data_IF_013640310903
#
_entry.id   IF_013640310903
#
_cell.length_a   1.000
_cell.length_b   1.000
_cell.length_c   1.000
_cell.angle_alpha   90.00
_cell.angle_beta   90.00
_cell.angle_gamma   90.00
#
_symmetry.space_group_name_H-M   'P 1'
#
loop_
_entity.id
_entity.type
_entity.pdbx_description
1 polymer ?
#
# COMPACT_ATOMS: atom_id res chain seq x y z
N UNK A 1 93.20 10.20 -35.29
CA UNK A 1 92.13 9.28 -35.65
C UNK A 1 91.45 8.48 -34.56
N UNK A 2 90.35 9.82 -34.04
CA UNK A 2 89.96 9.00 -32.42
C UNK A 2 88.56 9.62 -32.50
N UNK A 3 87.42 9.84 -33.22
CA UNK A 3 85.94 10.34 -32.84
C UNK A 3 84.97 9.44 -33.36
N UNK A 4 85.40 7.98 -33.75
CA UNK A 4 84.07 7.39 -34.52
C UNK A 4 83.98 6.00 -33.41
N UNK A 5 84.61 5.71 -31.92
CA UNK A 5 84.00 5.11 -31.04
C UNK A 5 83.58 5.29 -30.29
N UNK A 6 83.02 6.46 -29.93
CA UNK A 6 81.73 7.07 -28.09
C UNK A 6 80.88 7.16 -29.16
N UNK A 7 80.09 7.32 -30.39
CA UNK A 7 78.80 7.04 -30.74
C UNK A 7 78.09 5.84 -30.70
N UNK A 8 78.52 4.52 -31.26
CA UNK A 8 77.95 3.35 -31.43
C UNK A 8 77.63 2.90 -29.85
N UNK A 9 78.31 2.90 -28.99
CA UNK A 9 78.41 2.85 -27.38
C UNK A 9 76.82 3.20 -26.70
N UNK A 10 77.10 4.49 -27.17
CA UNK A 10 75.83 5.55 -26.80
C UNK A 10 74.45 5.38 -27.77
N UNK A 11 74.49 4.99 -28.87
CA UNK A 11 73.57 4.12 -29.38
C UNK A 11 72.83 2.79 -28.77
N UNK A 12 73.74 2.17 -28.40
CA UNK A 12 73.45 0.70 -27.91
C UNK A 12 72.65 0.98 -26.34
N UNK A 13 73.60 1.81 -25.66
CA UNK A 13 72.56 1.99 -24.48
C UNK A 13 71.41 2.45 -24.40
N UNK A 14 70.93 3.64 -25.11
CA UNK A 14 69.61 4.06 -25.43
C UNK A 14 68.60 3.29 -26.32
N UNK A 15 69.42 2.10 -26.77
CA UNK A 15 68.18 1.26 -27.31
C UNK A 15 67.88 0.23 -25.74
N UNK A 16 68.89 -0.40 -25.33
CA UNK A 16 68.84 -0.65 -24.41
C UNK A 16 68.13 -0.28 -23.28
N UNK A 17 68.10 0.73 -22.72
CA UNK A 17 67.16 1.98 -21.66
C UNK A 17 65.98 2.30 -22.47
N UNK A 18 65.64 1.81 -23.25
CA UNK A 18 64.22 2.44 -24.09
C UNK A 18 63.36 0.89 -23.84
N UNK A 19 63.91 -0.48 -24.55
CA UNK A 19 63.43 -1.39 -23.80
C UNK A 19 63.07 -1.69 -22.58
N UNK A 20 63.92 -1.22 -21.43
CA UNK A 20 63.44 -1.43 -20.11
C UNK A 20 62.35 -0.03 -20.14
N UNK A 21 62.09 1.02 -20.29
CA UNK A 21 60.82 1.64 -20.16
C UNK A 21 60.06 1.76 -20.82
N UNK A 22 59.68 0.60 -22.47
CA UNK A 22 58.56 0.25 -23.10
C UNK A 22 57.82 -0.96 -22.04
N UNK A 23 58.97 -2.01 -21.82
CA UNK A 23 58.38 -2.57 -20.73
C UNK A 23 57.53 -2.15 -19.09
N UNK A 24 58.12 -1.24 -19.01
CA UNK A 24 57.29 -0.54 -17.43
C UNK A 24 56.28 -0.14 -18.09
N UNK A 25 55.93 0.97 -19.12
CA UNK A 25 54.92 1.55 -19.31
C UNK A 25 54.15 0.62 -19.85
N UNK A 26 54.30 -0.95 -20.77
CA UNK A 26 53.61 -2.08 -21.15
C UNK A 26 53.08 -2.80 -19.66
N UNK A 27 54.03 -2.74 -18.99
CA UNK A 27 53.31 -3.29 -17.32
C UNK A 27 52.44 -2.37 -16.68
N UNK A 28 52.86 -1.26 -16.63
CA UNK A 28 51.99 -0.05 -15.81
C UNK A 28 50.26 0.05 -16.63
N UNK A 29 50.83 0.08 -18.25
CA UNK A 29 49.55 -0.11 -19.29
C UNK A 29 48.24 -1.18 -18.64
N UNK A 30 49.15 -2.35 -18.80
CA UNK A 30 48.48 -3.51 -18.07
C UNK A 30 47.90 -3.49 -17.26
N UNK A 31 48.37 -3.43 -15.55
CA UNK A 31 47.91 -3.07 -14.66
C UNK A 31 46.90 -1.84 -14.36
N UNK A 32 46.96 -0.48 -15.06
CA UNK A 32 45.88 0.20 -15.14
C UNK A 32 44.58 -0.22 -15.67
N UNK A 33 44.86 -0.66 -16.67
CA UNK A 33 43.43 -1.99 -17.26
C UNK A 33 42.85 -2.93 -16.77
N UNK A 34 44.03 -3.39 -16.08
CA UNK A 34 42.98 -4.73 -14.81
C UNK A 34 42.84 -3.90 -13.93
N UNK A 35 43.09 -2.75 -13.38
CA UNK A 35 42.58 -1.89 -11.99
C UNK A 35 41.54 -1.35 -12.70
N UNK A 36 41.33 -1.19 -13.87
CA UNK A 36 40.09 -0.16 -14.06
C UNK A 36 38.49 -1.56 -14.48
N UNK A 37 39.24 -2.32 -15.14
CA UNK A 37 38.26 -3.96 -15.80
C UNK A 37 37.24 -4.40 -14.21
N UNK A 38 38.50 -4.39 -12.98
CA UNK A 38 38.00 -5.06 -11.77
C UNK A 38 36.96 -3.66 -11.15
N UNK A 39 37.44 -2.53 -11.63
CA UNK A 39 36.68 -1.27 -10.30
C UNK A 39 34.81 -1.46 -11.05
N UNK A 40 35.44 -2.03 -12.82
CA UNK A 40 34.11 -1.78 -13.17
C UNK A 40 32.96 -2.82 -12.50
N UNK A 41 33.92 -3.76 -12.94
CA UNK A 41 33.18 -5.66 -12.25
C UNK A 41 32.59 -5.01 -10.90
N UNK A 42 33.58 -4.72 -9.95
CA UNK A 42 33.05 -4.49 -8.63
C UNK A 42 32.20 -2.97 -8.45
N UNK A 43 32.51 -2.19 -9.29
CA UNK A 43 31.28 -1.18 -8.85
C UNK A 43 29.68 -1.72 -8.88
N UNK A 44 29.81 -2.16 -10.50
CA UNK A 44 28.62 -2.98 -11.03
C UNK A 44 27.87 -4.29 -9.92
N UNK A 45 28.48 -4.21 -9.25
CA UNK A 45 28.41 -5.75 -8.11
C UNK A 45 27.35 -4.55 -7.17
N UNK A 46 28.40 -3.69 -6.25
CA UNK A 46 28.34 -3.14 -5.47
C UNK A 46 27.31 -2.07 -5.91
N UNK A 47 26.63 -1.59 -7.07
CA UNK A 47 25.69 -1.19 -7.58
C UNK A 47 24.22 -1.68 -7.61
N UNK A 48 24.37 -3.01 -8.13
CA UNK A 48 23.27 -3.62 -8.23
C UNK A 48 22.94 -4.11 -7.03
N UNK A 49 23.55 -4.33 -5.68
CA UNK A 49 23.39 -4.82 -4.11
C UNK A 49 22.96 -3.32 -3.46
N UNK A 50 23.26 -1.99 -4.21
CA UNK A 50 22.37 -0.99 -3.63
C UNK A 50 21.46 -0.91 -4.07
N UNK A 51 21.08 -1.57 -5.39
CA UNK A 51 20.24 -0.34 -6.17
C UNK A 51 18.93 -2.05 -5.78
N UNK A 52 19.04 -3.08 -5.31
CA UNK A 52 18.35 -4.27 -4.82
C UNK A 52 17.82 -4.00 -3.23
N UNK A 53 18.91 -3.06 -2.15
CA UNK A 53 18.52 -3.01 -1.10
C UNK A 53 17.64 -1.55 -1.14
N UNK A 54 18.08 -0.64 -2.06
CA UNK A 54 16.97 0.31 -2.24
C UNK A 54 15.31 0.05 -2.77
N UNK A 55 15.55 -0.64 -3.79
CA UNK A 55 14.02 -0.86 -4.28
C UNK A 55 13.38 -1.95 -2.99
N UNK A 56 13.90 -2.76 -2.18
CA UNK A 56 13.59 -3.35 -1.05
C UNK A 56 13.03 -2.56 -0.41
N UNK A 57 13.99 -1.41 -0.02
CA UNK A 57 13.67 0.03 1.39
C UNK A 57 11.90 0.35 0.57
N UNK A 58 12.23 0.71 -1.00
CA UNK A 58 11.00 1.52 -1.39
C UNK A 58 10.09 1.01 -1.44
N UNK A 59 9.88 -0.78 -1.75
CA UNK A 59 8.63 -1.52 -1.36
C UNK A 59 8.12 -1.23 -0.14
N UNK A 60 8.79 -1.45 0.60
CA UNK A 60 8.83 -1.80 2.10
C UNK A 60 8.33 -0.26 3.15
N UNK A 61 8.48 1.15 2.01
CA UNK A 61 8.12 2.53 2.61
C UNK A 61 6.52 2.53 1.56
N UNK A 62 6.54 1.72 0.27
CA UNK A 62 4.75 1.59 -0.02
C UNK A 62 4.05 0.84 0.96
N UNK A 63 4.55 -0.25 1.09
CA UNK A 63 3.51 -1.12 1.81
C UNK A 63 3.53 -0.26 3.10
N UNK A 64 4.51 0.28 3.73
CA UNK A 64 3.61 1.07 4.84
C UNK A 64 3.04 2.21 4.74
N UNK A 65 3.21 2.82 3.94
CA UNK A 65 1.91 3.78 3.67
C UNK A 65 1.02 3.41 2.76
N UNK A 66 0.63 2.18 2.27
CA UNK A 66 -0.57 1.60 2.33
C UNK A 66 -1.31 1.22 3.37
N UNK A 67 -0.20 0.57 4.57
CA UNK A 67 -0.58 0.64 5.98
C UNK A 67 -1.21 1.83 6.71
N UNK A 68 -0.86 2.80 6.66
CA UNK A 68 -1.23 3.78 7.09
C UNK A 68 -2.28 4.22 7.08
N UNK A 69 -2.31 4.11 5.70
CA UNK A 69 -3.86 4.92 4.87
C UNK A 69 -5.12 3.76 5.23
N UNK A 70 -4.76 2.16 5.16
CA UNK A 70 -5.68 1.71 5.71
C UNK A 70 -6.19 1.93 7.56
N UNK A 71 -5.13 2.38 7.93
CA UNK A 71 -5.57 2.77 9.47
C UNK A 71 -6.40 3.61 9.47
N UNK A 72 -5.75 4.71 8.83
CA UNK A 72 -6.94 6.00 8.68
C UNK A 72 -8.26 6.08 8.56
N UNK A 73 -8.28 5.37 7.20
CA UNK A 73 -9.71 4.91 6.55
C UNK A 73 -10.47 3.74 7.52
N UNK A 74 -9.61 2.99 7.87
CA UNK A 74 -10.51 1.76 9.31
C UNK A 74 -10.89 2.94 10.49
N UNK A 75 -10.26 4.01 10.78
CA UNK A 75 -10.91 4.76 12.30
C UNK A 75 -11.88 5.76 11.37
N UNK A 76 -11.71 6.38 10.16
CA UNK A 76 -13.17 7.30 10.07
C UNK A 76 -14.12 6.16 9.67
N UNK A 77 -14.18 4.75 9.18
CA UNK A 77 -15.15 4.64 9.09
C UNK A 77 -15.65 3.28 10.61
N UNK A 78 -14.86 3.67 11.10
CA UNK A 78 -15.56 3.17 12.76
C UNK A 78 -16.26 4.52 13.13
N UNK A 79 -16.08 5.37 13.54
CA UNK A 79 -16.50 7.10 13.18
C UNK A 79 -18.00 6.78 12.66
N UNK A 80 -18.30 6.16 11.38
CA UNK A 80 -19.40 6.31 10.39
C UNK A 80 -20.31 5.10 11.23
N UNK A 81 -19.99 4.27 12.36
CA UNK A 81 -20.95 3.56 12.80
C UNK A 81 -22.53 4.20 13.36
N UNK A 82 -22.06 5.17 14.14
CA UNK A 82 -23.63 5.74 14.52
C UNK A 82 -24.83 6.19 13.22
N UNK A 83 -23.74 6.44 11.73
CA UNK A 83 -24.75 6.92 10.88
C UNK A 83 -25.50 6.01 10.76
N UNK A 84 -24.37 5.09 10.11
CA UNK A 84 -25.15 3.52 9.70
C UNK A 84 -26.41 3.02 10.64
N UNK A 85 -26.40 3.10 11.82
CA UNK A 85 -27.29 2.90 12.61
C UNK A 85 -28.51 3.54 12.69
N UNK A 86 -28.22 4.76 12.89
CA UNK A 86 -29.71 5.83 12.22
C UNK A 86 -30.17 5.76 10.96
N UNK A 87 -29.43 5.42 9.86
CA UNK A 87 -29.45 5.05 8.65
C UNK A 87 -30.53 3.74 8.43
N UNK A 88 -30.20 3.05 9.02
CA UNK A 88 -30.98 1.70 9.51
C UNK A 88 -32.21 1.47 9.40
N UNK A 89 -31.96 2.42 11.26
CA UNK A 89 -33.53 2.54 11.64
C UNK A 89 -34.35 3.69 11.24
N UNK A 90 -33.85 4.49 10.79
CA UNK A 90 -34.63 5.36 9.53
C UNK A 90 -35.34 4.57 8.48
N UNK A 91 -34.57 3.45 7.63
CA UNK A 91 -35.31 3.00 6.80
C UNK A 91 -36.37 1.26 7.35
N UNK A 92 -35.85 1.08 8.50
CA UNK A 92 -36.95 0.35 8.81
C UNK A 92 -38.13 0.70 9.34
N UNK A 93 -38.23 2.33 9.90
CA UNK A 93 -38.75 3.06 9.90
C UNK A 93 -40.14 3.89 8.99
N UNK A 94 -39.37 3.88 7.51
CA UNK A 94 -40.19 3.82 6.46
C UNK A 94 -40.84 2.32 6.33
N UNK A 95 -40.21 1.42 6.25
CA UNK A 95 -40.77 0.42 6.05
C UNK A 95 -42.11 0.16 6.30
N UNK A 96 -41.75 0.07 8.04
CA UNK A 96 -42.89 -0.02 9.08
C UNK A 96 -44.42 1.20 8.48
N UNK A 97 -43.75 2.68 8.11
CA UNK A 97 -44.80 3.37 7.47
C UNK A 97 -45.82 2.74 6.52
N UNK A 98 -44.89 1.92 5.11
CA UNK A 98 -45.33 1.93 4.04
C UNK A 98 -46.05 0.31 4.41
N UNK A 99 -46.10 -0.14 5.77
CA UNK A 99 -46.92 -1.84 5.52
C UNK A 99 -48.17 -0.86 6.46
N UNK A 100 -47.94 -0.15 7.16
CA UNK A 100 -49.25 0.58 8.38
C UNK A 100 -50.11 1.13 6.88
N UNK A 101 -49.02 2.11 5.78
CA UNK A 101 -50.14 2.52 4.35
C UNK A 101 -50.99 1.06 3.77
N UNK A 102 -50.21 0.12 3.95
CA UNK A 102 -51.47 -1.00 2.81
C UNK A 102 -52.37 -1.47 3.90
N UNK A 103 -51.76 -1.77 4.74
CA UNK A 103 -52.31 -2.05 5.75
C UNK A 103 -54.09 -1.36 6.03
N UNK A 104 -53.25 0.34 5.81
CA UNK A 104 -54.60 1.14 5.60
C UNK A 104 -55.94 0.91 4.70
N UNK A 105 -55.25 1.15 3.69
CA UNK A 105 -56.02 1.24 2.33
C UNK A 105 -56.37 -0.51 2.36
N UNK A 106 -55.88 -1.72 3.02
CA UNK A 106 -56.62 -3.05 2.52
C UNK A 106 -57.92 -2.78 3.73
N UNK A 107 -57.96 -1.71 4.82
CA UNK A 107 -59.18 -1.83 5.51
C UNK A 107 -60.31 -1.16 5.00
N UNK A 108 -60.46 -1.07 3.82
CA UNK A 108 -61.18 -0.29 3.33
C UNK A 108 -61.24 1.48 3.04
N UNK A 109 -60.39 1.83 3.57
CA UNK A 109 -60.13 3.59 3.98
C UNK A 109 -59.88 3.61 2.10
N UNK A 110 -60.46 4.79 1.47
CA UNK A 110 -60.20 5.06 -0.01
C UNK A 110 -58.80 5.57 0.09
N UNK A 111 -57.97 5.42 -0.86
CA UNK A 111 -56.56 4.78 -1.78
C UNK A 111 -56.04 6.39 -1.02
N UNK A 112 -56.94 8.08 -1.53
CA UNK A 112 -56.82 9.09 -1.04
C UNK A 112 -57.65 9.95 -0.07
N UNK A 113 -57.57 8.91 1.32
CA UNK A 113 -57.47 9.81 2.58
C UNK A 113 -56.40 10.14 3.14
N UNK A 114 -56.94 11.28 3.64
CA UNK A 114 -55.58 11.80 4.56
C UNK A 114 -54.97 11.00 5.86
N UNK A 115 -56.23 10.25 6.19
CA UNK A 115 -55.36 9.25 7.18
C UNK A 115 -55.08 8.32 7.00
N UNK A 116 -54.84 7.82 5.56
CA UNK A 116 -53.84 6.78 5.25
C UNK A 116 -52.22 7.38 4.55
N UNK A 117 -52.51 8.13 3.77
CA UNK A 117 -51.71 9.27 2.98
C UNK A 117 -50.68 9.61 4.31
N UNK A 118 -51.34 9.54 5.58
CA UNK A 118 -49.91 9.57 6.64
C UNK A 118 -48.63 9.08 6.89
N UNK A 119 -48.82 7.90 6.50
CA UNK A 119 -48.15 6.93 6.52
C UNK A 119 -47.45 6.46 4.98
N UNK A 120 -47.62 7.71 4.24
CA UNK A 120 -46.89 7.78 2.91
C UNK A 120 -45.64 7.42 2.94
N UNK A 121 -44.77 6.26 2.25
CA UNK A 121 -43.05 6.33 1.99
C UNK A 121 -42.76 7.45 1.16
N UNK A 122 -41.75 8.30 1.59
CA UNK A 122 -41.44 8.99 0.37
C UNK A 122 -39.63 7.79 -0.62
N UNK A 123 -40.33 7.73 -1.76
CA UNK A 123 -39.58 6.25 -2.17
C UNK A 123 -38.45 7.08 -2.85
N UNK A 124 -37.62 8.10 -3.08
CA UNK A 124 -36.94 8.66 -3.69
C UNK A 124 -36.14 9.14 -2.06
N UNK A 125 -36.35 8.99 -0.96
CA UNK A 125 -35.79 9.34 -0.10
C UNK A 125 -35.28 7.92 0.82
N UNK A 126 -36.06 6.58 0.42
CA UNK A 126 -35.80 5.48 1.08
C UNK A 126 -34.65 4.59 0.14
N UNK A 127 -34.47 5.12 -1.49
CA UNK A 127 -33.31 4.73 -2.39
C UNK A 127 -32.23 5.37 -2.10
N UNK A 128 -32.28 6.72 -1.48
CA UNK A 128 -30.74 7.88 -1.18
C UNK A 128 -30.90 7.22 0.23
N UNK A 129 -31.22 6.42 1.01
CA UNK A 129 -30.66 6.10 2.43
C UNK A 129 -30.64 4.61 2.13
N UNK A 130 -30.72 3.62 0.87
CA UNK A 130 -30.54 2.36 1.02
C UNK A 130 -28.96 2.21 -0.21
N UNK A 131 -29.17 3.42 -1.26
CA UNK A 131 -28.25 3.52 -1.50
C UNK A 131 -26.70 3.68 -0.80
N UNK A 132 -26.70 4.84 0.02
CA UNK A 132 -25.62 5.16 1.20
C UNK A 132 -25.53 3.96 2.33
N UNK A 133 -26.63 3.27 2.71
CA UNK A 133 -25.93 2.12 3.72
C UNK A 133 -25.44 1.41 2.56
N UNK A 134 -25.64 0.79 1.62
CA UNK A 134 -24.62 -0.07 0.13
C UNK A 134 -23.50 0.32 -0.08
N UNK A 135 -23.22 2.08 0.14
CA UNK A 135 -21.63 2.43 -0.54
C UNK A 135 -21.11 2.47 0.77
N UNK A 136 -21.54 2.79 2.22
CA UNK A 136 -20.44 2.39 3.23
C UNK A 136 -20.33 0.78 3.49
N UNK A 137 -20.93 -0.19 3.24
CA UNK A 137 -20.82 -1.18 3.30
C UNK A 137 -20.11 -1.62 2.39
N UNK A 138 -20.12 -1.35 1.07
CA UNK A 138 -18.66 -1.36 0.03
C UNK A 138 -17.41 -1.11 0.39
N UNK A 139 -17.04 0.25 1.08
CA UNK A 139 -15.95 1.03 1.86
C UNK A 139 -15.78 0.28 2.73
N UNK A 140 -16.43 -0.31 3.92
CA UNK A 140 -16.15 -1.28 5.36
C UNK A 140 -15.66 -2.36 4.28
N UNK A 141 -16.23 -3.23 3.33
CA UNK A 141 -15.87 -4.91 2.60
C UNK A 141 -14.09 -4.58 2.06
N UNK A 142 -14.54 -3.38 1.26
CA UNK A 142 -12.88 -2.93 0.73
C UNK A 142 -12.09 -2.94 1.67
N UNK A 143 -12.36 -2.27 2.66
CA UNK A 143 -11.41 -1.92 3.61
C UNK A 143 -10.79 -3.22 4.43
N UNK A 144 -11.72 -3.81 4.82
CA UNK A 144 -11.31 -5.31 5.44
C UNK A 144 -10.79 -6.20 4.87
N UNK A 145 -11.08 -6.38 3.49
CA UNK A 145 -10.27 -7.03 2.19
C UNK A 145 -8.34 -6.50 1.83
N UNK A 146 -8.60 -5.38 2.48
CA UNK A 146 -7.14 -4.54 1.81
C UNK A 146 -6.78 -5.05 3.17
N UNK A 147 -7.50 -4.47 4.24
CA UNK A 147 -6.76 -5.01 5.23
C UNK A 147 -5.66 -5.87 5.88
N UNK A 148 -6.65 -7.45 4.83
CA UNK A 148 -6.46 -8.70 4.98
C UNK A 148 -5.05 -8.93 4.26
N UNK A 149 -4.97 -8.19 3.45
CA UNK A 149 -4.03 -8.47 2.27
C UNK A 149 -2.40 -7.62 2.87
N UNK A 150 -3.08 -6.54 3.21
CA UNK A 150 -1.57 -5.73 3.55
C UNK A 150 -1.10 -6.06 4.76
N UNK A 151 -1.92 -6.72 6.05
CA UNK A 151 -1.13 -7.04 7.25
C UNK A 151 -1.41 -8.46 7.40
N UNK A 152 -0.79 -8.81 9.27
CA UNK A 152 -0.41 -10.04 8.98
C UNK A 152 -0.87 -10.74 9.99
N UNK A 153 -0.81 -11.61 10.89
CA UNK A 153 -1.63 -12.45 11.77
C UNK A 153 -2.11 -12.12 12.49
N UNK A 154 -1.81 -11.12 13.35
CA UNK A 154 -2.78 -10.23 14.49
C UNK A 154 -3.51 -9.65 13.99
N UNK A 155 -3.46 -8.69 12.85
CA UNK A 155 -5.04 -8.20 12.03
C UNK A 155 -5.97 -9.31 11.66
N UNK A 156 -5.67 -9.66 10.66
CA UNK A 156 -6.52 -11.05 10.02
C UNK A 156 -7.04 -12.01 11.58
N UNK A 157 -6.45 -12.17 12.86
CA UNK A 157 -6.82 -12.51 13.80
C UNK A 157 -8.55 -12.23 14.34
N UNK A 158 -7.96 -10.90 14.33
CA UNK A 158 -9.10 -9.32 14.49
C UNK A 158 -10.11 -9.35 13.41
N UNK A 159 -10.03 -9.26 11.92
CA UNK A 159 -10.50 -9.15 11.23
C UNK A 159 -11.80 -10.50 10.84
N UNK A 160 -11.42 -11.69 11.38
CA UNK A 160 -12.25 -12.66 11.10
C UNK A 160 -12.73 -12.93 12.27
N UNK A 161 -12.89 -12.35 13.24
CA UNK A 161 -13.74 -11.91 14.48
C UNK A 161 -15.25 -10.90 13.70
N UNK A 162 -14.46 -10.29 13.22
CA UNK A 162 -15.06 -8.70 12.49
C UNK A 162 -16.05 -9.63 11.56
N UNK A 163 -15.52 -10.30 10.38
CA UNK A 163 -16.18 -10.92 9.81
C UNK A 163 -17.65 -12.09 9.61
N UNK A 164 -17.66 -12.46 11.10
CA UNK A 164 -18.82 -13.19 11.98
C UNK A 164 -19.44 -12.31 12.23
N UNK A 165 -19.38 -11.12 12.79
CA UNK A 165 -20.42 -10.43 13.13
C UNK A 165 -20.36 -9.11 12.39
N UNK A 166 -21.67 -8.25 12.58
CA UNK A 166 -21.82 -6.60 11.52
C UNK A 166 -20.52 -5.98 12.09
N UNK A 167 -19.79 -5.73 10.75
CA UNK A 167 -19.16 -4.74 11.53
C UNK A 167 -19.38 -3.54 11.94
N UNK A 168 -20.55 -2.91 12.21
CA UNK A 168 -21.21 -1.45 12.58
C UNK A 168 -21.92 -1.85 13.63
N UNK A 169 -22.07 -2.91 14.39
CA UNK A 169 -21.51 -3.37 16.31
C UNK A 169 -20.24 -3.67 16.59
N UNK A 170 -19.33 -3.12 16.48
CA UNK A 170 -18.35 -3.21 16.99
C UNK A 170 -18.15 -2.53 18.43
N UNK A 171 -18.17 -2.92 19.17
CA UNK A 171 -17.70 -1.53 20.10
C UNK A 171 -16.47 -1.34 19.96
N UNK A 172 -16.21 0.37 20.66
CA UNK A 172 -14.67 0.85 20.85
C UNK A 172 -13.61 0.47 21.30
N UNK A 173 -13.93 -0.38 21.89
CA UNK A 173 -12.24 -1.82 22.49
C UNK A 173 -12.39 -2.77 21.33
N UNK A 174 -12.81 -3.58 20.58
CA UNK A 174 -12.67 -4.08 19.31
C UNK A 174 -12.28 -3.04 18.27
N UNK A 175 -12.47 -1.82 17.97
CA UNK A 175 -12.21 -1.13 17.24
C UNK A 175 -10.74 -0.41 17.39
N UNK A 176 -10.58 -0.36 18.94
CA UNK A 176 -9.19 0.36 19.34
C UNK A 176 -8.08 -1.12 19.20
N UNK A 177 -8.35 -2.50 19.39
CA UNK A 177 -7.47 -3.78 19.24
C UNK A 177 -7.54 -3.66 18.03
N UNK A 178 -8.60 -3.35 16.93
CA UNK A 178 -8.11 -3.58 15.58
C UNK A 178 -6.65 -2.65 15.12
N UNK A 179 -7.00 -1.67 15.63
CA UNK A 179 -5.91 -0.63 15.12
C UNK A 179 -4.69 -1.06 15.84
N UNK A 180 -4.64 -1.49 17.20
CA UNK A 180 -3.90 -1.75 17.90
C UNK A 180 -3.02 -2.77 17.30
N UNK A 181 -3.39 -3.66 16.63
CA UNK A 181 -2.73 -4.76 15.64
C UNK A 181 -2.01 -4.33 14.53
N UNK A 182 -3.54 -3.64 13.29
CA UNK A 182 -2.67 -2.97 12.61
C UNK A 182 -1.53 -1.92 12.79
N UNK A 183 -1.54 -1.41 13.88
CA UNK A 183 -0.23 -0.45 14.21
C UNK A 183 0.95 -1.27 14.75
N UNK A 184 0.66 -2.51 15.10
CA UNK A 184 1.80 -3.39 15.90
C UNK A 184 2.43 -4.25 14.54
N UNK A 185 1.74 -4.22 13.25
CA UNK A 185 2.22 -4.92 11.90
C UNK A 185 2.64 -3.81 10.78
N UNK A 186 2.62 -2.50 11.59
CA UNK A 186 3.27 -1.52 10.38
C UNK A 186 4.52 -1.90 9.48
N UNK A 187 5.26 -2.44 10.41
CA UNK A 187 6.71 -2.93 10.09
C UNK A 187 7.06 -4.66 9.65
N UNK A 188 5.82 -5.17 9.62
CA UNK A 188 5.75 -6.65 9.66
C UNK A 188 5.68 -6.54 8.05
N UNK A 189 7.16 -7.23 7.55
CA UNK A 189 7.34 -7.82 6.01
C UNK A 189 7.29 -9.00 6.25
N UNK A 190 6.37 -10.16 5.74
CA UNK A 190 6.55 -11.66 5.64
C UNK A 190 7.55 -11.60 4.52
#
# INVERSE_FOLDING_TARGET
>A
MTKRKNLAIGINLRQIKGQEVMKKIISSGLFSFLGAALAVYFSSYFEQENWNARFTLEQKKIVMEKRVSLIEKTVKLANKAPTIIGLRASLEAEKNSAYMHVLCMAKGAPSYSDTCNKYGSNLVRVEGIAKEIHDLNAEVSATITLSAIYFGPKTNAILRKINKSDPWIMSQQETQDLINAMSSELTWFE
#
